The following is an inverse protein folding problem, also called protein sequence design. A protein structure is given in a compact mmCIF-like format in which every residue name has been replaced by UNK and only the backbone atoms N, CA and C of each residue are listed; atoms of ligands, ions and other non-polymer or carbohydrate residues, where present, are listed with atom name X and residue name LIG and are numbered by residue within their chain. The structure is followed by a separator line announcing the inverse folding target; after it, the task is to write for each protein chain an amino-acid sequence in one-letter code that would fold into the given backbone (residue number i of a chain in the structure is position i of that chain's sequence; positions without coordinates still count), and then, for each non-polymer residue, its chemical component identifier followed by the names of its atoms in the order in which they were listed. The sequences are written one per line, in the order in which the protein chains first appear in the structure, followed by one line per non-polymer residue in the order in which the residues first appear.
data_IF_886181487310
#
_entry.id   IF_886181487310
#
_cell.length_a   1.000
_cell.length_b   1.000
_cell.length_c   1.000
_cell.angle_alpha   90.00
_cell.angle_beta   90.00
_cell.angle_gamma   90.00
#
_symmetry.space_group_name_H-M   'P 1'
#
loop_
_entity.id
_entity.type
_entity.pdbx_description
1 polymer ?
#
# COMPACT_ATOMS: atom_id res chain seq x y z
N UNK A 1 -18.51 -5.46 -19.28
CA UNK A 1 -19.11 -3.98 -18.69
C UNK A 1 -17.97 -3.12 -18.30
N UNK A 2 -18.50 -1.47 -18.81
CA UNK A 2 -17.29 -0.66 -18.37
C UNK A 2 -17.53 -0.30 -17.02
N UNK A 3 -16.76 -0.74 -16.18
CA UNK A 3 -16.91 -0.39 -14.88
C UNK A 3 -16.49 1.14 -14.69
N UNK A 4 -15.43 1.50 -14.87
CA UNK A 4 -14.62 3.19 -14.71
C UNK A 4 -14.76 4.05 -16.13
N UNK A 5 -15.24 4.82 -16.46
CA UNK A 5 -15.66 5.34 -17.26
C UNK A 5 -15.34 7.06 -17.48
N UNK A 6 -14.44 7.40 -18.75
CA UNK A 6 -14.06 9.07 -18.77
C UNK A 6 -13.24 9.75 -17.00
N UNK A 7 -12.55 8.84 -16.78
CA UNK A 7 -12.08 8.94 -15.48
C UNK A 7 -10.32 9.74 -15.62
N UNK A 8 -10.43 11.41 -15.75
CA UNK A 8 -9.82 12.11 -15.90
C UNK A 8 -8.98 12.36 -14.53
N UNK A 9 -7.86 12.06 -13.96
CA UNK A 9 -7.43 12.37 -12.10
C UNK A 9 -6.11 12.54 -11.97
N UNK A 10 -5.45 13.65 -11.83
CA UNK A 10 -4.16 14.43 -11.74
C UNK A 10 -3.98 13.94 -10.05
N UNK A 11 -2.83 13.38 -9.81
CA UNK A 11 -2.91 12.93 -8.21
C UNK A 11 -1.33 13.95 -8.14
N UNK A 12 -1.06 14.61 -7.41
CA UNK A 12 -0.02 15.39 -6.72
C UNK A 12 1.60 14.70 -5.82
N UNK A 13 2.15 14.92 -6.25
CA UNK A 13 3.29 14.29 -5.01
C UNK A 13 3.32 14.31 -3.85
N UNK A 14 3.38 13.24 -3.18
CA UNK A 14 3.40 13.22 -1.91
C UNK A 14 2.14 13.32 -0.96
N UNK A 15 0.71 13.35 -1.92
CA UNK A 15 -0.30 13.35 -1.55
C UNK A 15 -1.11 11.94 -1.08
N UNK A 16 -2.20 12.33 -0.11
CA UNK A 16 -2.55 11.52 0.73
C UNK A 16 -4.09 11.81 -0.43
N UNK A 17 -4.74 10.70 -1.21
CA UNK A 17 -5.85 10.86 -2.29
C UNK A 17 -6.57 9.75 -1.77
N UNK A 18 -8.13 9.72 -1.19
CA UNK A 18 -9.08 8.93 -1.20
C UNK A 18 -9.65 8.88 -2.52
N UNK A 19 -10.20 7.69 -2.74
CA UNK A 19 -11.51 7.12 -3.41
C UNK A 19 -11.98 6.55 -2.49
N UNK A 20 -13.29 7.59 -2.48
CA UNK A 20 -14.45 7.14 -1.58
C UNK A 20 -15.56 6.82 -2.30
N UNK A 21 -16.29 6.17 -2.14
CA UNK A 21 -17.32 5.59 -2.49
C UNK A 21 -18.43 4.04 -2.37
N UNK A 22 -19.28 3.85 -3.01
CA UNK A 22 -19.96 2.92 -2.79
C UNK A 22 -19.33 1.05 -2.88
N UNK A 23 -19.83 0.20 -2.67
CA UNK A 23 -19.44 -1.00 -3.07
C UNK A 23 -19.47 -1.43 -4.81
N UNK A 24 -18.70 -1.70 -5.83
CA UNK A 24 -18.45 -1.73 -7.22
C UNK A 24 -18.90 -0.68 -7.92
N UNK A 25 -18.40 0.22 -7.50
CA UNK A 25 -18.62 2.02 -7.99
C UNK A 25 -17.09 2.09 -9.05
N UNK A 26 -16.15 1.05 -8.64
CA UNK A 26 -14.87 1.10 -9.66
C UNK A 26 -13.68 0.79 -8.93
N UNK A 27 -13.64 1.33 -7.87
CA UNK A 27 -12.56 2.06 -7.07
C UNK A 27 -10.87 1.23 -6.63
N UNK A 28 -11.29 0.03 -6.68
CA UNK A 28 -10.41 -1.18 -6.37
C UNK A 28 -9.96 -1.54 -7.86
N UNK A 29 -11.21 -1.27 -9.05
CA UNK A 29 -10.64 -1.86 -10.47
C UNK A 29 -9.69 -0.35 -11.19
N UNK A 30 -9.90 0.60 -10.05
CA UNK A 30 -9.23 1.93 -10.97
C UNK A 30 -7.39 1.46 -10.24
N UNK A 31 -7.67 0.96 -8.71
CA UNK A 31 -6.40 0.68 -8.04
C UNK A 31 -5.55 -0.37 -8.51
N UNK A 32 -6.33 -1.56 -9.51
CA UNK A 32 -5.36 -2.75 -9.93
C UNK A 32 -5.28 -1.99 -11.62
N UNK A 33 -5.71 -1.41 -12.01
CA UNK A 33 -5.30 -0.97 -13.07
C UNK A 33 -4.11 -0.27 -13.13
N UNK A 34 -3.77 1.00 -11.74
CA UNK A 34 -2.57 1.57 -11.52
C UNK A 34 -1.40 0.65 -11.02
N UNK A 35 -1.68 -0.52 -10.57
CA UNK A 35 -0.48 -1.53 -10.10
C UNK A 35 -0.40 -2.63 -11.32
N UNK A 36 -0.99 -2.41 -12.10
CA UNK A 36 -0.87 -3.47 -13.59
C UNK A 36 -1.34 -4.98 -13.53
N UNK A 37 -2.47 -4.86 -12.42
CA UNK A 37 -3.31 -6.57 -12.52
C UNK A 37 -4.42 -6.45 -13.55
N UNK A 38 -4.72 -5.04 -13.73
CA UNK A 38 -5.91 -4.79 -15.17
C UNK A 38 -5.23 -3.74 -15.98
N UNK A 39 -5.51 -4.46 -17.09
CA UNK A 39 -5.65 -3.27 -18.40
C UNK A 39 -6.75 -2.48 -18.95
N UNK A 40 -6.51 -1.14 -18.90
CA UNK A 40 -7.26 0.18 -19.27
C UNK A 40 -8.02 -0.16 -20.87
N UNK A 41 -9.30 -0.27 -20.81
CA UNK A 41 -9.92 -0.60 -22.47
C UNK A 41 -9.08 0.43 -23.47
N UNK A 42 -8.44 1.73 -22.70
CA UNK A 42 -8.41 3.06 -23.57
C UNK A 42 -8.10 4.07 -22.52
N UNK A 43 -7.22 5.53 -22.61
CA UNK A 43 -6.49 6.36 -22.51
C UNK A 43 -4.85 5.86 -21.56
N UNK A 44 -4.30 6.24 -20.78
CA UNK A 44 -3.63 6.17 -20.07
C UNK A 44 -3.06 6.66 -18.53
N UNK A 45 -2.32 5.47 -17.99
CA UNK A 45 -1.43 5.88 -16.69
C UNK A 45 -0.24 6.14 -16.87
N UNK A 46 0.15 7.11 -15.97
CA UNK A 46 1.42 8.18 -15.95
C UNK A 46 2.06 7.92 -14.21
N UNK A 47 3.58 7.54 -13.90
CA UNK A 47 3.40 8.36 -12.61
C UNK A 47 4.99 8.61 -12.93
N UNK A 48 5.00 9.91 -12.27
CA UNK A 48 6.49 11.18 -12.29
C UNK A 48 6.30 11.03 -14.17
N UNK A 49 5.03 11.53 -14.79
CA UNK A 49 5.09 11.50 -16.12
C UNK A 49 5.81 10.67 -17.28
N UNK A 50 6.08 9.27 -16.56
CA UNK A 50 6.41 8.25 -17.16
C UNK A 50 4.89 7.55 -17.79
N UNK A 51 4.75 6.96 -18.37
CA UNK A 51 3.45 6.09 -19.10
C UNK A 51 4.17 5.16 -18.45
N UNK A 52 3.24 3.76 -17.49
CA UNK A 52 3.44 3.05 -17.35
C UNK A 52 2.56 1.77 -17.52
N UNK A 53 1.50 1.91 -18.66
CA UNK A 53 1.02 1.40 -19.18
C UNK A 53 1.31 0.03 -20.11
N UNK A 54 2.18 -0.23 -20.47
CA UNK A 54 2.57 -1.93 -20.94
C UNK A 54 3.83 -1.83 -19.79
N UNK A 55 4.22 -1.51 -18.76
CA UNK A 55 4.88 -2.16 -17.39
C UNK A 55 4.43 -2.77 -17.17
N UNK A 56 5.26 -4.25 -16.63
CA UNK A 56 4.63 -5.35 -15.81
C UNK A 56 4.53 -5.03 -14.35
N UNK A 57 3.40 -5.29 -13.44
CA UNK A 57 3.57 -5.19 -12.11
C UNK A 57 4.56 -4.83 -11.06
N UNK A 58 5.58 -5.41 -11.64
CA UNK A 58 7.02 -5.47 -11.10
C UNK A 58 7.69 -4.36 -11.20
N UNK A 59 7.71 -3.78 -12.43
CA UNK A 59 8.75 -2.98 -13.02
C UNK A 59 8.10 -1.37 -12.55
N UNK A 60 6.68 -1.41 -12.36
CA UNK A 60 6.33 -0.16 -11.55
C UNK A 60 6.40 0.37 -10.48
N UNK A 61 7.11 1.32 -10.20
CA UNK A 61 7.37 2.42 -8.79
C UNK A 61 6.42 2.09 -7.84
N UNK A 62 5.10 1.59 -7.75
CA UNK A 62 4.03 1.21 -6.90
C UNK A 62 3.92 0.00 -6.41
N UNK A 63 3.71 0.36 -5.21
CA UNK A 63 3.33 -1.54 -4.34
C UNK A 63 1.64 -1.07 -4.01
N UNK A 64 1.32 -2.16 -3.32
CA UNK A 64 0.36 -2.46 -3.10
C UNK A 64 0.09 -3.31 -1.54
N UNK A 65 -0.66 -2.76 -0.81
CA UNK A 65 -1.11 -3.34 0.03
C UNK A 65 -2.85 -3.63 -0.08
N UNK A 66 -3.22 -5.22 0.33
CA UNK A 66 -4.42 -5.84 -0.26
C UNK A 66 -5.48 -5.48 0.98
N UNK A 67 -6.35 -5.85 0.60
CA UNK A 67 -7.20 -5.98 2.16
C UNK A 67 -7.16 -7.12 3.16
N UNK A 68 -6.52 -8.32 2.43
CA UNK A 68 -6.09 -9.27 3.41
C UNK A 68 -4.79 -9.47 3.37
N UNK A 69 -4.00 -8.27 3.70
CA UNK A 69 -2.74 -8.07 3.90
C UNK A 69 -1.81 -8.80 3.12
N UNK A 70 -2.14 -10.52 2.36
CA UNK A 70 -1.43 -11.15 1.81
C UNK A 70 -0.12 -11.36 2.24
N UNK A 71 0.08 -11.82 3.10
CA UNK A 71 1.12 -12.13 3.96
C UNK A 71 1.71 -13.72 3.78
N UNK A 72 3.03 -13.83 3.64
CA UNK A 72 3.58 -15.18 2.96
C UNK A 72 3.08 -15.93 4.49
N UNK A 73 2.37 -16.67 4.64
CA UNK A 73 1.91 -17.72 6.16
C UNK A 73 3.31 -18.31 6.37
N UNK A 74 4.11 -18.74 5.32
CA UNK A 74 4.96 -19.84 5.40
C UNK A 74 6.25 -19.04 6.20
N UNK A 75 6.52 -17.68 5.85
CA UNK A 75 7.69 -17.00 6.08
C UNK A 75 7.63 -15.79 7.36
N UNK A 76 8.67 -15.31 8.26
CA UNK A 76 8.90 -14.99 8.97
C UNK A 76 8.41 -13.59 8.75
N UNK A 77 7.92 -12.29 9.78
CA UNK A 77 8.37 -10.74 9.72
C UNK A 77 9.21 -10.30 9.07
N UNK A 78 10.31 -10.90 9.77
CA UNK A 78 11.39 -10.45 8.61
C UNK A 78 11.70 -10.59 7.21
N UNK A 79 11.42 -11.93 6.62
CA UNK A 79 11.38 -12.26 5.49
C UNK A 79 10.24 -12.18 4.10
N UNK A 80 9.24 -11.65 4.97
CA UNK A 80 8.00 -11.05 4.67
C UNK A 80 8.53 -9.79 3.92
N UNK A 81 8.71 -8.81 5.21
CA UNK A 81 9.65 -7.57 4.74
C UNK A 81 10.63 -7.39 4.17
N UNK A 82 11.71 -7.95 3.78
CA UNK A 82 12.85 -8.78 3.07
C UNK A 82 12.39 -9.07 1.85
N UNK A 83 11.54 -9.39 1.22
CA UNK A 83 10.81 -10.58 0.36
C UNK A 83 11.33 -9.63 -1.47
N UNK A 84 10.90 -8.26 -1.10
CA UNK A 84 10.92 -7.36 -2.36
C UNK A 84 12.75 -6.93 -2.55
N UNK A 85 13.31 -7.00 -1.68
CA UNK A 85 14.97 -6.39 -1.42
C UNK A 85 15.73 -8.15 -1.82
N UNK A 86 14.94 -8.88 -1.83
CA UNK A 86 15.99 -10.21 -1.98
C UNK A 86 15.51 -10.96 -3.31
N UNK A 87 14.50 -10.28 -3.92
CA UNK A 87 14.17 -10.53 -5.53
C UNK A 87 14.81 -9.60 -6.22
N UNK A 88 15.11 -8.37 -5.76
CA UNK A 88 15.83 -7.44 -6.63
C UNK A 88 17.94 -7.76 -6.27
N UNK A 89 17.76 -8.63 -5.69
CA UNK A 89 19.28 -9.62 -5.45
C UNK A 89 20.31 -8.24 -4.86
N UNK A 90 19.68 -7.55 -3.52
CA UNK A 90 20.37 -6.89 -2.89
C UNK A 90 21.52 -7.47 -1.19
N UNK A 91 22.35 -6.97 -1.22
CA UNK A 91 23.56 -7.51 -1.04
C UNK A 91 22.64 -7.96 0.97
N UNK A 92 23.14 -9.35 1.40
CA UNK A 92 22.61 -9.58 2.41
C UNK A 92 22.36 -8.52 3.35
N UNK A 93 23.64 -7.58 3.90
CA UNK A 93 24.05 -6.74 4.85
C UNK A 93 22.77 -5.27 4.72
N UNK A 94 23.08 -4.95 3.41
CA UNK A 94 21.86 -3.95 3.44
C UNK A 94 20.25 -4.14 3.60
N UNK A 95 20.44 -5.69 3.13
CA UNK A 95 18.64 -5.90 3.44
C UNK A 95 18.35 -5.95 4.81
N UNK A 96 19.60 -6.71 5.77
CA UNK A 96 19.42 -6.48 7.16
C UNK A 96 18.86 -5.00 8.22
N UNK A 97 19.83 -4.27 7.41
CA UNK A 97 19.97 -3.02 8.23
C UNK A 97 18.28 -1.83 8.01
N UNK A 98 18.06 -2.16 6.34
CA UNK A 98 16.83 -1.67 5.91
C UNK A 98 15.47 -2.67 6.65
N UNK A 99 15.42 -3.91 6.85
CA UNK A 99 14.81 -4.32 7.41
C UNK A 99 14.38 -3.97 8.54
N UNK A 100 15.30 -3.82 9.67
CA UNK A 100 15.53 -3.39 10.81
C UNK A 100 14.89 -1.90 10.97
N UNK A 101 15.47 -1.34 10.47
CA UNK A 101 14.93 0.28 10.16
C UNK A 101 12.98 0.48 10.01
N UNK A 102 13.15 -0.62 8.95
CA UNK A 102 11.38 -0.31 8.84
C UNK A 102 10.68 -1.70 9.37
N UNK A 103 11.52 -2.07 10.25
CA UNK A 103 10.31 -2.80 11.22
C UNK A 103 10.21 -2.08 12.68
N UNK A 104 11.49 -1.29 13.19
CA UNK A 104 11.34 0.18 13.82
C UNK A 104 10.15 1.24 13.60
N UNK A 105 10.35 1.39 12.32
CA UNK A 105 9.11 2.61 11.62
C UNK A 105 7.97 2.15 11.94
N UNK A 106 7.78 1.15 11.83
CA UNK A 106 6.29 0.53 11.97
C UNK A 106 5.81 -0.19 13.24
N UNK A 107 6.93 -0.15 14.36
CA UNK A 107 6.97 -0.37 15.53
C UNK A 107 6.82 -1.96 15.74
N UNK A 108 7.46 -2.98 15.35
CA UNK A 108 7.77 -4.17 15.12
C UNK A 108 9.11 -4.81 15.44
N UNK A 109 9.97 -4.22 16.16
CA UNK A 109 11.34 -4.51 15.78
C UNK A 109 11.76 -5.75 16.62
N UNK A 110 10.81 -5.86 17.80
CA UNK A 110 10.81 -7.42 18.47
C UNK A 110 10.02 -8.79 17.58
N UNK A 111 9.46 -8.14 16.54
CA UNK A 111 8.18 -9.35 16.02
C UNK A 111 9.17 -9.90 14.82
N UNK A 112 10.52 -9.72 14.52
CA UNK A 112 10.97 -10.10 13.29
C UNK A 112 11.24 -11.92 12.76
N UNK A 113 11.32 -12.19 14.59
CA UNK A 113 11.22 -13.90 14.37
C UNK A 113 9.97 -14.52 14.32
N UNK A 114 8.75 -13.71 14.57
CA UNK A 114 7.48 -13.96 14.12
C UNK A 114 7.09 -14.66 13.56
N UNK A 115 5.87 -15.36 12.85
CA UNK A 115 4.68 -16.19 12.00
C UNK A 115 3.82 -15.14 11.53
N UNK A 116 3.21 -14.90 10.52
CA UNK A 116 1.64 -13.93 10.82
C UNK A 116 0.68 -14.78 11.38
N UNK A 117 0.83 -16.06 11.41
CA UNK A 117 -0.42 -16.93 12.39
C UNK A 117 -0.31 -16.28 13.72
N UNK A 118 1.27 -15.64 14.17
CA UNK A 118 1.58 -15.24 15.98
C UNK A 118 0.88 -13.66 15.83
N UNK A 119 0.27 -13.11 14.57
CA UNK A 119 0.24 -11.38 14.90
C UNK A 119 -1.57 -11.37 15.17
N UNK A 120 -1.90 -9.94 15.87
CA UNK A 120 -2.40 -9.38 15.62
C UNK A 120 -2.81 -9.16 14.48
N UNK A 121 -4.44 -8.67 13.72
CA UNK A 121 -4.50 -8.06 13.04
C UNK A 121 -4.02 -6.82 11.77
N UNK A 122 -3.61 -5.58 13.40
CA UNK A 122 -3.03 -4.49 13.53
C UNK A 122 -1.92 -4.46 13.04
N UNK A 123 -1.21 -5.74 13.56
CA UNK A 123 0.47 -6.64 13.25
C UNK A 123 0.71 -6.93 12.02
N UNK A 124 -0.47 -7.49 11.38
CA UNK A 124 -0.32 -8.16 10.17
C UNK A 124 -0.12 -6.92 8.95
N UNK A 125 -1.30 -6.11 9.58
CA UNK A 125 -1.23 -4.80 8.61
C UNK A 125 -0.02 -4.37 8.65
N UNK A 126 0.55 -3.95 9.72
CA UNK A 126 1.72 -2.76 9.95
C UNK A 126 2.98 -3.74 9.44
N UNK A 127 3.45 -4.96 9.07
CA UNK A 127 4.04 -5.92 8.47
C UNK A 127 3.91 -5.94 6.58
N UNK A 128 2.61 -5.94 6.34
CA UNK A 128 2.31 -5.43 4.80
C UNK A 128 2.56 -3.90 4.43
N UNK A 129 2.26 -3.10 5.37
CA UNK A 129 3.13 -1.92 4.81
C UNK A 129 4.37 -1.80 4.80
N UNK A 130 5.01 -2.47 5.61
CA UNK A 130 6.59 -2.41 5.80
C UNK A 130 6.89 -3.08 4.25
N UNK A 131 6.53 -4.20 4.04
CA UNK A 131 6.86 -4.32 2.98
C UNK A 131 6.56 -4.17 1.85
N UNK A 132 5.66 -3.31 1.72
CA UNK A 132 5.42 -2.43 0.60
C UNK A 132 6.34 -0.89 0.73
N UNK A 133 6.85 -0.54 1.62
CA UNK A 133 7.46 0.35 1.78
C UNK A 133 8.61 0.49 1.54
N UNK A 134 9.16 -0.73 2.29
CA UNK A 134 10.83 -1.29 1.91
C UNK A 134 11.55 -1.12 0.63
N UNK A 135 10.62 -1.40 -0.29
CA UNK A 135 10.81 -0.27 -1.55
C UNK A 135 10.84 0.65 -2.19
N UNK A 136 10.63 1.26 -1.44
CA UNK A 136 10.92 2.75 -1.70
C UNK A 136 10.30 3.25 -2.89
N UNK A 137 8.73 2.67 -2.71
CA UNK A 137 8.30 3.08 -4.26
C UNK A 137 7.45 4.58 -3.83
N UNK A 138 7.18 4.70 -5.67
CA UNK A 138 7.03 6.36 -5.57
C UNK A 138 4.95 6.38 -5.37
N UNK A 139 4.14 5.54 -5.32
CA UNK A 139 3.24 5.61 -4.97
C UNK A 139 2.84 3.73 -3.95
N UNK A 140 2.35 4.12 -3.10
CA UNK A 140 1.48 3.11 -2.00
C UNK A 140 0.14 3.00 -2.87
N UNK A 141 -0.34 1.67 -2.90
CA UNK A 141 -2.16 1.16 -3.07
C UNK A 141 -2.63 1.00 -1.77
N UNK A 142 -3.43 1.39 -1.45
CA UNK A 142 -4.39 0.61 -0.43
C UNK A 142 -5.72 0.36 -0.62
N UNK A 143 -5.75 -0.55 -1.31
CA UNK A 143 -7.00 -0.95 -0.80
C UNK A 143 -7.60 -2.09 0.16
N UNK A 144 -8.76 -0.78 1.09
CA UNK A 144 -9.37 -1.24 2.14
C UNK A 144 -8.56 -1.62 3.30
N UNK A 145 -7.31 -1.81 3.51
CA UNK A 145 -6.45 -1.94 4.61
C UNK A 145 -7.05 -1.55 5.78
N UNK A 146 -7.61 -1.13 6.27
CA UNK A 146 -8.39 -1.06 7.69
C UNK A 146 -9.71 -1.79 8.01
N UNK A 147 -10.39 -2.36 6.90
CA UNK A 147 -11.63 -2.99 6.54
C UNK A 147 -11.91 -3.70 7.82
N UNK A 148 -10.61 -5.03 7.95
CA UNK A 148 -10.60 -5.87 9.25
C UNK A 148 -10.45 -5.56 10.43
N UNK A 149 -10.32 -4.17 10.76
CA UNK A 149 -9.80 -3.94 11.98
C UNK A 149 -11.37 -3.41 13.15
N UNK A 150 -11.34 -3.89 14.69
CA UNK A 150 -12.07 -3.10 15.16
C UNK A 150 -11.94 -1.23 15.13
N UNK A 151 -12.88 -1.26 15.83
CA UNK A 151 -12.90 0.40 15.72
C UNK A 151 -11.49 1.38 16.28
N UNK A 152 -11.51 0.81 17.68
CA UNK A 152 -10.25 1.30 18.14
C UNK A 152 -8.87 1.16 17.70
N UNK A 153 -8.96 -0.16 17.33
CA UNK A 153 -7.44 -0.58 16.24
C UNK A 153 -7.45 0.67 14.83
N UNK A 154 -8.82 0.47 14.47
CA UNK A 154 -9.06 1.35 12.85
C UNK A 154 -8.24 2.58 13.59
N UNK A 155 -9.10 3.35 14.18
CA UNK A 155 -8.56 4.83 14.54
C UNK A 155 -7.11 5.09 14.85
N UNK A 156 -6.17 3.75 15.59
CA UNK A 156 -4.40 3.98 15.82
C UNK A 156 -4.41 4.25 14.55
N UNK A 157 -4.67 3.61 13.68
CA UNK A 157 -3.95 2.65 12.40
C UNK A 157 -4.11 4.15 11.31
N UNK A 158 -5.21 4.71 11.44
CA UNK A 158 -5.33 5.82 10.71
C UNK A 158 -3.95 7.20 10.73
N UNK A 159 -3.83 7.09 11.98
CA UNK A 159 -2.78 7.99 12.71
C UNK A 159 -1.69 8.02 12.22
N UNK A 160 -1.29 6.48 12.27
CA UNK A 160 0.12 5.68 11.77
C UNK A 160 0.09 5.72 10.52
N UNK A 161 -0.96 5.56 9.44
CA UNK A 161 -0.75 5.67 8.29
C UNK A 161 -0.55 7.21 7.69
N UNK A 162 -1.06 8.22 8.29
CA UNK A 162 -1.02 9.36 7.60
C UNK A 162 0.53 9.94 8.08
N UNK A 163 0.87 9.51 9.19
CA UNK A 163 2.24 9.87 10.14
C UNK A 163 3.71 9.58 9.27
N UNK A 164 3.04 8.12 8.71
CA UNK A 164 4.14 6.89 7.83
C UNK A 164 4.28 8.02 6.51
N UNK A 165 2.82 8.37 5.85
CA UNK A 165 2.83 8.71 4.52
C UNK A 165 3.61 10.16 4.54
N UNK A 166 3.33 10.87 5.77
CA UNK A 166 3.67 12.88 5.85
C UNK A 166 5.85 12.40 6.36
N UNK A 167 5.96 11.67 7.32
CA UNK A 167 7.67 11.14 7.34
C UNK A 167 8.18 10.34 6.03
N UNK A 168 7.36 9.93 5.24
CA UNK A 168 8.21 9.23 3.84
C UNK A 168 7.91 9.82 2.59
N UNK A 169 7.19 11.05 2.57
CA UNK A 169 6.92 12.04 1.60
C UNK A 169 6.27 10.85 0.28
N UNK A 170 5.85 9.84 0.41
CA UNK A 170 5.30 9.20 -0.62
C UNK A 170 3.55 9.62 -0.72
N UNK A 171 3.53 9.02 -2.15
CA UNK A 171 1.80 9.60 -2.35
C UNK A 171 1.27 8.16 -2.21
N UNK A 172 0.05 8.42 -1.25
CA UNK A 172 -0.64 7.31 -0.89
C UNK A 172 -2.35 7.64 -2.26
N UNK A 173 -2.77 6.74 -2.30
CA UNK A 173 -3.39 6.46 -2.90
C UNK A 173 -4.55 5.39 -2.33
N UNK A 174 -5.91 5.81 -1.71
CA UNK A 174 -6.54 4.92 -0.49
C UNK A 174 -7.70 4.59 -0.66
N UNK A 175 -7.95 3.48 -0.81
CA UNK A 175 -9.65 2.94 -1.36
C UNK A 175 -10.59 2.84 0.00
N UNK A 176 -11.70 3.42 0.33
CA UNK A 176 -12.31 2.91 1.52
C UNK A 176 -13.77 3.25 1.06
N UNK A 177 -14.74 2.56 1.54
CA UNK A 177 -16.43 2.99 1.49
C UNK A 177 -16.50 3.96 3.06
N UNK A 178 -15.72 4.31 3.80
CA UNK A 178 -16.06 5.06 5.34
C UNK A 178 -15.66 6.71 5.47
N UNK A 179 -16.52 6.62 5.12
CA UNK A 179 -16.43 8.74 5.00
C UNK A 179 -15.58 9.17 6.44
N UNK A 180 -15.70 8.51 7.56
CA UNK A 180 -14.76 9.08 8.58
C UNK A 180 -13.23 8.73 8.20
N UNK A 181 -12.84 7.53 7.78
CA UNK A 181 -11.93 7.14 7.02
C UNK A 181 -11.36 8.18 6.34
N UNK A 182 -11.94 8.51 5.33
CA UNK A 182 -11.72 9.38 3.75
C UNK A 182 -10.97 11.25 4.50
N UNK A 183 -12.09 11.11 4.87
CA UNK A 183 -12.03 12.74 5.79
C UNK A 183 -10.52 12.94 6.88
N UNK A 184 -10.55 12.08 7.36
CA UNK A 184 -9.41 12.24 8.95
C UNK A 184 -8.54 12.01 8.27
N UNK A 185 -8.02 11.26 6.86
CA UNK A 185 -6.78 10.88 6.27
C UNK A 185 -6.13 11.54 5.14
N UNK A 186 -6.94 12.10 3.73
CA UNK A 186 -6.88 12.59 2.90
C UNK A 186 -6.92 13.77 2.94
N UNK A 187 -5.74 14.60 1.79
CA UNK A 187 -5.61 15.53 1.49
C UNK A 187 -6.68 16.07 0.54
N UNK A 188 -6.98 15.16 -0.39
CA UNK A 188 -8.02 14.98 -1.19
C UNK A 188 -8.79 13.78 -1.50
N UNK A 189 -9.99 13.85 -1.73
CA UNK A 189 -11.43 12.46 -1.34
C UNK A 189 -11.66 13.02 -3.19
N UNK A 190 -11.78 11.90 -3.79
CA UNK A 190 -12.41 11.60 -5.29
C UNK A 190 -13.73 10.65 -5.01
#
# INVERSE_FOLDING_TARGET
NHVVKDLNLDIYEGEFLTLLGSSGCGKTTTLRMIAGFEEPTSGSISVQGEDIHNKQPFERDVNTVFQSYALFPHMTVYDNVAYGLKMKKVKKAEIKERVTEMLELVQLGDFERRYPSQLSGGQKQRVAIARALINRPKVLLLDEPLGALDLKLRKQMQLELKRLQRKLNITFIYVTHDQEEALTMSDRIC
#
